data_IF_179079173229
#
_entry.id   IF_179079173229
#
_cell.length_a   1.000
_cell.length_b   1.000
_cell.length_c   1.000
_cell.angle_alpha   90.00
_cell.angle_beta   90.00
_cell.angle_gamma   90.00
#
_symmetry.space_group_name_H-M   'P 1'
#
loop_
_entity.id
_entity.type
_entity.pdbx_description
1 polymer ?
#
# COMPACT_ATOMS: atom_id res chain seq x y z
N UNK A 1 26.91 -24.48 13.68
CA UNK A 1 26.21 -23.48 13.87
C UNK A 1 24.66 -23.44 12.34
N UNK A 2 23.44 -23.75 12.69
CA UNK A 2 22.97 -23.97 11.91
C UNK A 2 22.32 -22.75 10.86
N UNK A 3 22.50 -22.82 9.40
CA UNK A 3 21.71 -21.85 8.45
C UNK A 3 20.32 -22.02 8.33
N UNK A 4 19.81 -21.25 9.15
CA UNK A 4 18.19 -21.03 8.81
C UNK A 4 17.90 -20.13 8.02
N UNK A 5 17.77 -20.32 6.32
CA UNK A 5 17.34 -19.48 5.29
C UNK A 5 16.14 -18.87 5.68
N UNK A 6 16.40 -17.47 5.21
CA UNK A 6 14.91 -17.02 6.20
C UNK A 6 14.06 -17.19 4.84
N UNK A 7 13.42 -17.69 4.79
CA UNK A 7 12.70 -17.91 3.45
C UNK A 7 11.93 -16.74 2.72
N UNK A 8 12.09 -16.08 2.15
CA UNK A 8 11.33 -14.98 1.57
C UNK A 8 9.93 -15.69 1.58
N UNK A 9 8.70 -14.87 2.02
CA UNK A 9 7.29 -15.14 1.49
C UNK A 9 7.03 -15.59 0.22
N UNK A 10 5.76 -16.68 -0.13
CA UNK A 10 5.66 -16.63 -2.16
C UNK A 10 5.25 -15.53 -2.84
N UNK A 11 5.58 -15.47 -3.66
CA UNK A 11 5.15 -13.74 -4.25
C UNK A 11 3.77 -13.66 -3.97
N UNK A 12 2.91 -14.27 -3.54
CA UNK A 12 1.13 -14.42 -3.29
C UNK A 12 1.06 -13.63 -1.93
N UNK A 13 2.02 -13.41 -1.13
CA UNK A 13 2.35 -13.25 -0.09
C UNK A 13 3.36 -11.57 0.20
N UNK A 14 4.05 -11.44 -0.79
CA UNK A 14 4.13 -10.17 -1.15
C UNK A 14 3.89 -9.23 -0.87
N UNK A 15 4.25 -8.12 -0.27
CA UNK A 15 3.58 -6.58 -0.39
C UNK A 15 3.58 -6.38 -1.80
N UNK A 16 4.09 -6.86 -2.89
CA UNK A 16 4.07 -5.90 -4.47
C UNK A 16 2.73 -6.87 -4.75
N UNK A 17 2.16 -8.18 -4.43
CA UNK A 17 1.18 -8.81 -4.99
C UNK A 17 0.11 -8.48 -4.54
N UNK A 18 -0.10 -8.11 -3.01
CA UNK A 18 -1.23 -6.60 -2.85
C UNK A 18 -1.04 -6.09 -3.07
N UNK A 19 -0.41 -5.21 -3.22
CA UNK A 19 -0.47 -3.75 -3.99
C UNK A 19 -0.97 -3.94 -5.25
N UNK A 20 -0.26 -4.87 -6.12
CA UNK A 20 -1.13 -5.31 -7.60
C UNK A 20 -2.60 -5.65 -7.60
N UNK A 21 -2.70 -6.56 -6.73
CA UNK A 21 -4.34 -7.03 -6.82
C UNK A 21 -5.30 -5.71 -5.95
N UNK A 22 -4.95 -5.27 -5.03
CA UNK A 22 -5.52 -4.02 -4.75
C UNK A 22 -5.89 -2.61 -6.31
N UNK A 23 -4.74 -2.57 -6.37
CA UNK A 23 -4.45 -1.53 -8.33
C UNK A 23 -5.28 -2.16 -8.94
N UNK A 24 -5.65 -3.52 -9.42
CA UNK A 24 -6.78 -4.08 -10.28
C UNK A 24 -7.75 -3.98 -9.92
N UNK A 25 -8.02 -4.47 -8.34
CA UNK A 25 -9.54 -3.58 -7.89
C UNK A 25 -10.28 -2.39 -8.17
N UNK A 26 -9.65 -1.55 -7.42
CA UNK A 26 -9.61 -0.11 -7.84
C UNK A 26 -9.62 0.53 -9.44
N UNK A 27 -8.86 0.13 -9.96
CA UNK A 27 -9.23 0.23 -11.69
C UNK A 27 -10.43 -0.24 -12.02
N UNK A 28 -10.38 -1.47 -11.88
CA UNK A 28 -11.47 -1.75 -11.86
C UNK A 28 -13.22 -1.77 -11.79
N UNK A 29 -13.04 -1.01 -10.26
CA UNK A 29 -14.41 -0.47 -9.88
C UNK A 29 -14.38 1.17 -10.85
N UNK A 30 -13.31 1.82 -10.90
CA UNK A 30 -13.08 3.17 -11.68
C UNK A 30 -13.67 2.67 -13.44
N UNK A 31 -13.54 1.58 -13.90
CA UNK A 31 -14.29 1.19 -15.23
C UNK A 31 -15.67 0.69 -15.11
N UNK A 32 -15.53 0.51 -13.82
CA UNK A 32 -17.46 0.01 -14.01
C UNK A 32 -17.91 1.25 -13.86
N UNK A 33 -17.71 2.57 -13.18
CA UNK A 33 -18.20 3.76 -12.96
C UNK A 33 -17.93 4.69 -14.12
N UNK A 34 -17.46 4.37 -15.20
CA UNK A 34 -17.17 5.00 -16.52
C UNK A 34 -18.20 4.28 -17.44
N UNK A 35 -18.33 2.90 -17.53
CA UNK A 35 -19.37 1.52 -18.25
C UNK A 35 -20.23 2.21 -18.20
N UNK A 36 -21.03 1.99 -16.97
CA UNK A 36 -22.48 1.87 -16.73
C UNK A 36 -23.23 3.66 -17.03
N UNK A 37 -22.92 4.43 -16.83
CA UNK A 37 -23.31 5.87 -17.59
C UNK A 37 -23.07 6.10 -18.83
N UNK A 38 -22.02 5.22 -19.36
CA UNK A 38 -21.50 5.56 -20.91
C UNK A 38 -22.73 4.57 -21.35
N UNK A 39 -22.64 3.22 -21.40
CA UNK A 39 -24.30 2.53 -21.81
C UNK A 39 -25.60 2.87 -21.87
N UNK A 40 -25.36 3.47 -20.77
CA UNK A 40 -27.39 4.43 -20.53
C UNK A 40 -27.23 5.54 -21.37
N UNK A 41 -26.24 6.19 -21.35
CA UNK A 41 -26.54 7.88 -22.84
C UNK A 41 -26.68 7.05 -24.11
N UNK A 42 -25.78 5.85 -24.54
CA UNK A 42 -25.89 5.10 -25.62
C UNK A 42 -27.20 5.02 -26.21
N UNK A 43 -27.88 4.21 -24.77
CA UNK A 43 -29.48 3.98 -24.96
C UNK A 43 -30.09 5.36 -25.41
N UNK A 44 -30.18 6.27 -24.72
CA UNK A 44 -30.77 7.58 -24.64
C UNK A 44 -30.59 8.35 -26.17
N UNK A 45 -29.19 8.38 -26.32
CA UNK A 45 -29.36 8.96 -27.75
C UNK A 45 -29.54 8.13 -28.98
N UNK A 46 -29.37 6.71 -29.05
CA UNK A 46 -30.41 5.84 -29.81
C UNK A 46 -31.37 6.18 -30.13
N UNK A 47 -32.17 6.38 -28.74
CA UNK A 47 -33.46 6.63 -28.71
C UNK A 47 -33.95 8.07 -29.09
N UNK A 48 -33.08 9.49 -29.05
CA UNK A 48 -33.67 9.94 -29.42
C UNK A 48 -33.12 10.43 -31.03
N UNK A 49 -32.20 9.78 -31.46
CA UNK A 49 -32.12 9.75 -32.89
C UNK A 49 -33.25 9.38 -33.53
N UNK A 50 -33.75 8.22 -32.81
CA UNK A 50 -35.01 7.43 -33.73
C UNK A 50 -36.50 8.33 -33.49
N UNK A 51 -36.17 9.38 -32.56
CA UNK A 51 -37.29 10.40 -32.47
C UNK A 51 -37.13 11.34 -33.53
N UNK A 52 -35.94 11.99 -33.52
CA UNK A 52 -35.88 13.12 -34.42
C UNK A 52 -36.04 11.99 -36.13
N UNK A 53 -35.78 11.35 -36.34
CA UNK A 53 -35.89 10.67 -37.68
C UNK A 53 -37.27 10.43 -38.01
N UNK A 54 -38.08 10.17 -37.59
CA UNK A 54 -39.16 9.79 -36.98
C UNK A 54 -40.41 10.76 -37.64
N UNK A 55 -39.60 11.93 -37.06
CA UNK A 55 -40.16 13.31 -36.61
C UNK A 55 -40.01 13.74 -37.84
N UNK A 56 -39.07 13.82 -38.83
CA UNK A 56 -38.98 14.11 -39.97
C UNK A 56 -39.32 13.44 -40.95
N UNK A 57 -40.02 12.12 -40.63
CA UNK A 57 -40.75 11.56 -42.12
C UNK A 57 -42.44 11.60 -41.31
N UNK A 58 -42.66 11.93 -40.14
CA UNK A 58 -44.09 12.43 -40.06
C UNK A 58 -44.28 13.91 -40.91
N UNK A 59 -42.92 14.73 -40.76
CA UNK A 59 -43.67 16.17 -40.97
C UNK A 59 -43.29 16.21 -42.55
N UNK A 60 -42.26 15.36 -43.50
CA UNK A 60 -42.45 15.01 -44.85
C UNK A 60 -43.85 14.44 -45.65
N UNK A 61 -44.59 13.73 -44.48
CA UNK A 61 -45.84 13.60 -44.60
C UNK A 61 -46.91 14.11 -44.84
N UNK A 62 -46.53 15.55 -43.82
CA UNK A 62 -47.81 16.47 -43.36
C UNK A 62 -47.39 17.66 -44.51
N UNK A 63 -46.02 17.82 -44.81
CA UNK A 63 -46.30 18.70 -46.13
C UNK A 63 -46.33 18.04 -47.24
N UNK A 64 -46.76 16.89 -47.47
CA UNK A 64 -47.50 16.20 -49.05
C UNK A 64 -48.42 17.27 -49.74
N UNK A 65 -48.69 17.39 -51.04
CA UNK A 65 -49.83 17.66 -51.25
C UNK A 65 -51.34 16.83 -51.20
N UNK A 66 -52.39 17.14 -50.52
CA UNK A 66 -53.67 16.34 -50.38
C UNK A 66 -52.94 15.75 -48.75
N UNK A 67 -52.23 15.60 -48.23
CA UNK A 67 -51.80 14.40 -46.73
C UNK A 67 -51.92 13.41 -47.29
N UNK A 68 -52.00 12.56 -48.37
CA UNK A 68 -52.16 11.73 -48.28
C UNK A 68 -50.47 10.99 -49.33
N UNK A 69 -49.86 10.08 -48.89
CA UNK A 69 -48.43 9.57 -49.54
C UNK A 69 -48.47 7.81 -50.02
N UNK A 70 -48.24 7.55 -50.71
CA UNK A 70 -48.28 6.26 -51.20
C UNK A 70 -47.73 5.30 -50.07
N UNK A 71 -48.54 4.55 -50.39
CA UNK A 71 -48.07 2.80 -49.59
C UNK A 71 -46.69 2.42 -49.36
N UNK A 72 -45.97 2.66 -50.49
CA UNK A 72 -44.48 2.62 -50.74
C UNK A 72 -43.74 3.54 -50.00
N UNK A 73 -44.16 4.48 -50.75
CA UNK A 73 -43.09 5.87 -49.38
C UNK A 73 -43.65 6.10 -48.19
N UNK A 74 -44.82 5.58 -47.58
CA UNK A 74 -44.77 5.73 -46.51
C UNK A 74 -44.03 3.91 -45.61
N UNK A 75 -44.05 3.12 -46.37
CA UNK A 75 -43.05 1.69 -45.68
C UNK A 75 -41.85 2.61 -46.30
N UNK A 76 -41.34 3.19 -47.02
CA UNK A 76 -39.56 3.79 -46.80
C UNK A 76 -39.54 4.12 -46.07
N UNK A 77 -40.52 5.32 -45.34
CA UNK A 77 -39.99 6.48 -44.75
C UNK A 77 -39.84 5.50 -43.16
N UNK A 78 -40.91 4.97 -42.90
CA UNK A 78 -40.87 3.73 -41.49
C UNK A 78 -39.34 3.07 -41.52
N UNK A 79 -39.30 2.45 -42.48
CA UNK A 79 -38.04 1.58 -43.06
C UNK A 79 -36.71 2.63 -42.71
N UNK A 80 -36.47 3.95 -43.16
CA UNK A 80 -35.15 4.52 -43.20
C UNK A 80 -35.63 5.80 -41.55
N UNK A 81 -36.65 5.57 -41.14
CA UNK A 81 -36.61 6.15 -39.50
C UNK A 81 -36.33 4.72 -38.35
N UNK A 82 -36.45 4.06 -39.15
CA UNK A 82 -36.67 2.35 -37.82
C UNK A 82 -37.22 2.90 -36.98
N UNK A 83 -38.57 2.48 -37.38
CA UNK A 83 -39.85 2.59 -36.21
C UNK A 83 -40.49 2.28 -37.28
N UNK A 84 -41.90 1.69 -36.09
CA UNK A 84 -42.73 0.69 -36.70
C UNK A 84 -44.30 1.58 -36.93
N UNK A 85 -43.80 2.64 -36.24
CA UNK A 85 -45.60 3.92 -36.08
C UNK A 85 -45.09 5.12 -35.28
N UNK A 86 -45.68 6.14 -36.28
CA UNK A 86 -44.93 7.42 -35.81
C UNK A 86 -46.42 8.18 -35.27
N UNK A 87 -46.71 8.90 -33.90
CA UNK A 87 -47.94 9.93 -33.87
C UNK A 87 -47.17 11.04 -33.18
N UNK A 88 -47.53 12.51 -34.33
CA UNK A 88 -47.45 13.42 -33.35
C UNK A 88 -48.69 13.85 -32.73
N UNK A 89 -48.43 14.14 -31.39
CA UNK A 89 -49.10 15.10 -30.14
C UNK A 89 -48.48 16.87 -30.33
N UNK A 90 -49.48 17.53 -30.87
CA UNK A 90 -49.77 18.87 -30.89
C UNK A 90 -50.85 19.50 -30.00
N UNK A 91 -50.67 20.19 -29.06
CA UNK A 91 -51.68 20.37 -28.42
C UNK A 91 -52.63 19.60 -26.90
N UNK A 92 -54.04 19.51 -28.07
CA UNK A 92 -55.01 18.86 -27.01
C UNK A 92 -54.87 17.46 -28.78
N UNK A 93 -54.20 17.46 -29.81
CA UNK A 93 -55.15 17.09 -30.92
C UNK A 93 -53.69 16.09 -31.01
N UNK A 94 -54.30 14.29 -31.08
CA UNK A 94 -53.03 13.29 -31.63
C UNK A 94 -53.58 12.81 -32.71
N UNK A 95 -52.76 13.34 -34.26
CA UNK A 95 -52.33 13.08 -35.15
C UNK A 95 -51.54 11.71 -35.18
N UNK A 96 -52.35 10.79 -35.80
CA UNK A 96 -51.96 9.24 -36.23
C UNK A 96 -51.08 9.19 -37.65
N UNK A 97 -50.04 9.84 -38.15
CA UNK A 97 -49.31 9.56 -39.24
C UNK A 97 -48.82 9.02 -40.25
N UNK A 98 -48.36 7.62 -39.66
CA UNK A 98 -47.66 6.98 -39.95
C UNK A 98 -47.95 5.60 -39.15
N UNK A 99 -48.28 4.12 -39.69
CA UNK A 99 -48.70 3.49 -39.07
C UNK A 99 -48.39 1.98 -40.11
N UNK A 100 -47.90 0.84 -39.91
CA UNK A 100 -47.18 -0.55 -40.25
C UNK A 100 -48.76 -1.32 -39.60
N UNK A 101 -49.22 -2.10 -40.66
CA UNK A 101 -50.77 -2.42 -40.81
C UNK A 101 -51.01 -3.54 -40.01
N UNK A 102 -49.90 -3.64 -38.88
CA UNK A 102 -49.98 -5.13 -37.85
C UNK A 102 -50.25 -4.20 -36.30
N UNK A 103 -51.46 -4.50 -35.10
CA UNK A 103 -51.17 -4.17 -34.20
C UNK A 103 -50.10 -4.95 -33.40
N UNK A 104 -49.38 -3.97 -32.79
CA UNK A 104 -48.28 -4.52 -31.83
C UNK A 104 -48.70 -4.53 -30.42
N UNK A 105 -48.11 -5.22 -29.79
CA UNK A 105 -47.76 -5.58 -28.35
C UNK A 105 -47.07 -4.73 -27.69
N UNK A 106 -47.69 -3.41 -27.21
CA UNK A 106 -46.62 -2.71 -26.24
C UNK A 106 -45.63 -3.40 -25.17
N UNK A 107 -44.93 -3.72 -24.69
CA UNK A 107 -43.98 -4.38 -23.98
C UNK A 107 -43.31 -3.26 -22.96
N UNK A 108 -43.31 -2.20 -22.98
CA UNK A 108 -43.05 -1.06 -22.63
C UNK A 108 -43.14 0.07 -22.72
N UNK A 109 -43.75 1.38 -22.35
CA UNK A 109 -43.55 2.52 -22.54
C UNK A 109 -42.39 3.29 -21.86
N UNK A 110 -41.66 4.53 -22.20
CA UNK A 110 -41.10 5.41 -22.07
C UNK A 110 -40.90 6.72 -22.27
N UNK A 111 -41.03 7.43 -21.65
CA UNK A 111 -40.94 9.25 -21.48
C UNK A 111 -40.10 9.60 -21.61
N UNK A 112 -39.08 10.37 -22.21
CA UNK A 112 -38.20 10.92 -22.29
C UNK A 112 -37.91 12.29 -21.67
N UNK A 113 -38.80 12.97 -21.43
CA UNK A 113 -38.51 14.17 -20.28
C UNK A 113 -38.49 14.04 -18.56
N UNK A 114 -38.85 12.77 -18.49
CA UNK A 114 -39.00 11.88 -16.92
C UNK A 114 -38.18 11.01 -16.73
N UNK A 115 -36.51 11.23 -17.39
CA UNK A 115 -35.40 10.51 -17.20
C UNK A 115 -34.45 10.94 -16.36
N UNK A 116 -34.21 10.50 -15.45
CA UNK A 116 -33.17 10.26 -14.00
C UNK A 116 -31.99 9.85 -14.53
N UNK A 117 -30.93 10.15 -14.18
CA UNK A 117 -29.40 9.06 -14.05
C UNK A 117 -29.87 7.59 -14.32
N UNK A 118 -30.40 7.50 -12.40
CA UNK A 118 -30.63 6.31 -12.10
C UNK A 118 -31.83 5.33 -13.21
N UNK A 119 -32.40 6.36 -13.29
CA UNK A 119 -33.72 5.60 -14.25
C UNK A 119 -33.61 5.31 -15.55
N UNK A 120 -32.34 5.98 -16.21
CA UNK A 120 -31.27 5.86 -17.28
C UNK A 120 -30.83 4.11 -17.38
N UNK A 121 -30.21 4.07 -16.42
CA UNK A 121 -29.32 2.98 -15.82
C UNK A 121 -30.08 1.51 -15.96
N UNK A 122 -31.32 1.85 -15.06
CA UNK A 122 -31.72 0.87 -14.98
C UNK A 122 -32.62 0.20 -16.39
N UNK A 123 -33.09 1.42 -17.18
CA UNK A 123 -33.73 0.93 -17.91
C UNK A 123 -32.61 0.34 -19.18
N UNK A 124 -31.77 0.63 -19.20
CA UNK A 124 -30.10 0.17 -20.09
C UNK A 124 -29.92 -1.36 -20.03
N UNK A 125 -29.66 -0.94 -18.64
CA UNK A 125 -29.40 -2.82 -18.50
C UNK A 125 -30.62 -3.45 -18.25
N UNK A 126 -31.81 -3.19 -17.95
CA UNK A 126 -33.22 -3.51 -17.93
C UNK A 126 -33.47 -4.24 -19.85
N UNK A 127 -32.95 -3.43 -20.61
CA UNK A 127 -32.69 -3.78 -22.08
C UNK A 127 -32.14 -4.72 -22.71
N UNK A 128 -30.90 -5.00 -21.84
CA UNK A 128 -29.87 -5.43 -22.31
C UNK A 128 -29.83 -6.98 -21.77
N UNK A 129 -30.51 -6.93 -20.59
CA UNK A 129 -30.86 -8.59 -19.60
C UNK A 129 -32.37 -8.69 -20.51
N UNK A 130 -33.38 -8.28 -21.22
CA UNK A 130 -34.54 -9.02 -21.88
C UNK A 130 -34.15 -9.34 -22.95
N UNK A 131 -32.77 -9.00 -23.59
CA UNK A 131 -33.08 -9.87 -25.13
C UNK A 131 -33.37 -8.74 -26.44
N UNK A 132 -34.25 -8.01 -26.23
CA UNK A 132 -34.57 -7.01 -27.25
C UNK A 132 -36.15 -7.70 -28.01
N UNK A 133 -36.28 -8.45 -27.12
CA UNK A 133 -37.68 -9.33 -28.18
C UNK A 133 -39.15 -8.37 -27.67
N UNK A 134 -38.98 -7.69 -27.63
CA UNK A 134 -39.94 -6.58 -27.67
C UNK A 134 -40.32 -4.89 -27.79
N UNK A 135 -41.53 -4.76 -28.55
CA UNK A 135 -41.87 -3.33 -29.28
C UNK A 135 -42.05 -2.74 -28.25
N UNK A 136 -41.35 -1.30 -28.23
CA UNK A 136 -41.01 -0.15 -27.42
C UNK A 136 -41.66 0.64 -27.45
N UNK A 137 -42.95 1.61 -27.19
CA UNK A 137 -43.42 2.72 -26.91
C UNK A 137 -42.43 3.76 -26.56
N UNK A 138 -42.27 5.08 -27.26
CA UNK A 138 -41.17 6.21 -27.10
C UNK A 138 -41.90 7.27 -26.87
N UNK A 139 -41.70 8.11 -25.92
CA UNK A 139 -42.56 9.79 -26.31
C UNK A 139 -41.51 10.34 -25.74
N UNK A 140 -41.19 11.21 -26.78
CA UNK A 140 -40.06 12.59 -26.98
C UNK A 140 -40.32 13.44 -27.40
N UNK A 141 -40.02 14.97 -26.70
CA UNK A 141 -39.80 16.07 -27.18
C UNK A 141 -38.96 16.01 -27.89
N UNK A 142 -39.35 16.96 -29.45
CA UNK A 142 -37.90 17.21 -29.91
C UNK A 142 -37.71 18.78 -29.11
N UNK A 143 -36.09 18.67 -29.03
CA UNK A 143 -35.30 19.93 -28.07
C UNK A 143 -35.21 21.49 -29.21
N UNK A 144 -36.06 21.19 -30.22
CA UNK A 144 -35.58 22.66 -31.35
C UNK A 144 -36.98 23.52 -31.44
N UNK A 145 -38.34 22.99 -30.79
CA UNK A 145 -39.23 23.60 -31.22
C UNK A 145 -39.75 23.99 -29.39
N UNK A 146 -39.98 25.38 -29.37
CA UNK A 146 -41.14 25.83 -28.60
C UNK A 146 -42.11 25.65 -28.04
N UNK A 147 -42.68 24.52 -29.66
CA UNK A 147 -44.34 24.75 -30.26
C UNK A 147 -45.02 23.35 -29.08
N UNK A 148 -43.93 22.71 -27.85
CA UNK A 148 -44.66 21.56 -27.17
C UNK A 148 -45.39 20.32 -27.84
N UNK A 149 -44.18 19.72 -28.88
CA UNK A 149 -45.10 19.10 -30.15
C UNK A 149 -43.92 17.39 -29.44
N UNK A 150 -45.37 17.21 -29.08
CA UNK A 150 -44.36 16.03 -28.51
C UNK A 150 -44.80 14.45 -29.79
N UNK A 151 -43.45 13.82 -29.75
CA UNK A 151 -43.22 12.98 -30.96
C UNK A 151 -43.55 11.03 -29.70
N UNK A 152 -44.67 10.04 -30.42
CA UNK A 152 -44.76 9.37 -30.31
C UNK A 152 -44.81 7.87 -31.21
N UNK A 153 -43.43 7.11 -31.12
CA UNK A 153 -43.22 6.32 -31.80
C UNK A 153 -42.93 4.97 -30.86
N UNK A 154 -43.33 4.64 -31.69
CA UNK A 154 -43.59 2.23 -31.83
C UNK A 154 -41.76 1.81 -32.44
N UNK A 155 -40.89 0.86 -31.64
CA UNK A 155 -40.24 0.66 -32.47
C UNK A 155 -39.71 -0.64 -31.78
N UNK A 156 -38.83 -1.66 -32.90
CA UNK A 156 -38.06 -2.41 -32.09
C UNK A 156 -37.12 -2.94 -31.02
N UNK A 157 -37.07 -3.08 -29.98
CA UNK A 157 -36.05 -3.22 -29.24
C UNK A 157 -35.07 -3.70 -29.89
N UNK A 158 -35.04 -4.85 -30.26
CA UNK A 158 -33.91 -5.93 -30.63
C UNK A 158 -32.47 -5.05 -31.44
N UNK A 159 -32.56 -4.05 -32.83
CA UNK A 159 -31.56 -3.38 -32.95
C UNK A 159 -31.03 -2.80 -31.79
N UNK A 160 -31.69 -1.77 -31.37
CA UNK A 160 -30.93 -1.44 -30.12
C UNK A 160 -29.84 -2.15 -29.43
N UNK A 161 -30.84 -3.07 -28.53
CA UNK A 161 -29.78 -3.62 -27.20
C UNK A 161 -28.48 -4.35 -28.41
N UNK A 162 -28.59 -5.35 -29.71
CA UNK A 162 -27.76 -5.44 -30.28
C UNK A 162 -26.60 -4.68 -30.56
N UNK A 163 -27.11 -2.75 -31.08
CA UNK A 163 -25.82 -2.14 -31.16
C UNK A 163 -25.24 -1.46 -29.84
N UNK A 164 -26.21 -1.73 -28.33
CA UNK A 164 -25.72 -1.41 -27.08
C UNK A 164 -24.80 -2.29 -26.93
N UNK A 165 -24.58 -3.90 -27.15
CA UNK A 165 -23.55 -4.48 -26.58
C UNK A 165 -22.49 -4.72 -27.77
N UNK A 166 -22.47 -4.21 -29.02
CA UNK A 166 -21.40 -3.97 -29.97
C UNK A 166 -20.81 -3.09 -29.27
N UNK A 167 -21.52 -1.83 -28.85
CA UNK A 167 -20.86 -0.77 -28.17
C UNK A 167 -20.34 -1.29 -27.27
N UNK A 168 -20.84 -1.93 -25.48
CA UNK A 168 -20.42 -2.73 -24.92
C UNK A 168 -19.16 -3.22 -25.11
N UNK A 169 -18.94 -4.17 -26.02
CA UNK A 169 -17.59 -5.01 -26.40
C UNK A 169 -16.73 -3.85 -26.91
N UNK A 170 -17.10 -2.98 -27.57
CA UNK A 170 -15.76 -1.54 -28.31
C UNK A 170 -15.56 -1.07 -26.76
N UNK A 171 -16.13 -0.46 -26.19
CA UNK A 171 -15.61 0.26 -25.05
C UNK A 171 -15.04 -0.46 -23.74
N UNK A 172 -15.34 -1.89 -23.41
CA UNK A 172 -15.10 -2.97 -22.40
C UNK A 172 -13.88 -3.22 -23.19
N UNK A 173 -13.41 -3.45 -24.53
CA UNK A 173 -12.08 -3.35 -24.55
C UNK A 173 -10.99 -2.36 -25.17
N UNK A 174 -11.54 -0.89 -25.24
CA UNK A 174 -10.69 -0.14 -25.18
C UNK A 174 -10.37 0.18 -23.53
N UNK A 175 -11.78 0.09 -22.48
CA UNK A 175 -11.44 0.61 -20.97
C UNK A 175 -10.04 -0.21 -20.40
N UNK A 176 -10.28 -1.78 -21.02
CA UNK A 176 -9.66 -2.77 -20.81
C UNK A 176 -8.01 -2.49 -20.29
N UNK A 177 -7.97 -1.92 -22.03
CA UNK A 177 -6.45 -1.96 -22.26
C UNK A 177 -5.76 -0.43 -21.61
N UNK A 178 -6.88 0.84 -21.15
CA UNK A 178 -6.21 1.68 -20.70
C UNK A 178 -5.95 1.37 -19.16
N UNK A 179 -7.29 0.58 -18.64
CA UNK A 179 -6.74 -0.26 -17.32
C UNK A 179 -5.43 -1.07 -17.25
N UNK A 180 -5.26 -1.94 -17.88
CA UNK A 180 -4.07 -2.04 -18.05
C UNK A 180 -2.60 -1.30 -17.89
N UNK A 181 -2.72 -0.36 -19.10
CA UNK A 181 -1.46 0.42 -18.70
C UNK A 181 -1.32 1.28 -17.87
N UNK A 182 -2.53 1.80 -17.16
CA UNK A 182 -3.07 2.30 -15.96
C UNK A 182 -2.30 1.71 -14.70
N UNK A 183 -2.70 0.51 -14.46
CA UNK A 183 -2.27 -0.52 -12.78
C UNK A 183 -1.01 -0.81 -13.69
N UNK A 184 -0.49 -0.97 -14.71
CA UNK A 184 1.08 -1.34 -15.23
C UNK A 184 1.39 0.00 -14.64
N UNK A 185 1.10 0.96 -14.42
CA UNK A 185 2.61 2.13 -14.68
C UNK A 185 2.30 2.62 -13.18
N UNK A 186 1.10 2.59 -12.28
CA UNK A 186 1.01 3.16 -10.76
C UNK A 186 1.51 1.45 -10.26
N UNK A 187 1.36 0.70 -10.31
CA UNK A 187 2.36 -0.68 -9.94
C UNK A 187 3.78 -0.55 -10.06
N UNK A 188 4.19 -0.13 -11.66
CA UNK A 188 5.93 0.29 -11.88
C UNK A 188 6.37 1.48 -10.64
N UNK A 189 5.23 2.29 -10.48
CA UNK A 189 5.71 3.30 -9.96
C UNK A 189 5.67 3.24 -8.37
N UNK A 190 4.39 2.67 -7.87
CA UNK A 190 5.03 2.63 -6.50
C UNK A 190 6.09 1.15 -6.36
N UNK A 191 6.44 0.28 -6.93
CA UNK A 191 7.18 -1.05 -6.84
C UNK A 191 8.68 -0.15 -6.51
N UNK A 192 9.01 0.81 -7.56
CA UNK A 192 10.31 1.24 -7.93
C UNK A 192 10.37 2.37 -6.39
N UNK A 193 9.51 3.30 -6.39
CA UNK A 193 9.50 4.34 -5.46
C UNK A 193 9.27 4.07 -4.07
N UNK A 194 9.00 3.31 -3.60
CA UNK A 194 8.62 2.93 -2.62
C UNK A 194 9.08 1.26 -2.24
N UNK A 195 8.49 0.37 -2.49
CA UNK A 195 8.49 -1.20 -2.62
C UNK A 195 10.03 -1.41 -2.09
N UNK A 196 10.83 -1.39 -3.45
CA UNK A 196 11.81 -1.83 -3.49
C UNK A 196 12.97 -1.03 -2.48
N UNK A 197 12.82 0.46 -2.60
CA UNK A 197 13.62 0.62 -1.53
C UNK A 197 13.54 0.11 -0.28
N UNK A 198 12.04 -0.03 0.52
CA UNK A 198 11.99 0.00 1.68
C UNK A 198 12.82 -1.88 1.84
N UNK A 199 12.36 -3.00 0.60
CA UNK A 199 13.03 -3.74 1.30
C UNK A 199 14.21 -3.93 0.86
N UNK A 200 15.45 -2.97 0.43
CA UNK A 200 16.81 -2.68 0.75
C UNK A 200 17.40 -2.57 1.83
N UNK A 201 16.33 -1.79 2.17
CA UNK A 201 16.70 -1.05 3.68
C UNK A 201 16.56 -2.23 4.96
N UNK A 202 15.10 -3.31 4.51
CA UNK A 202 15.22 -4.20 5.29
C UNK A 202 16.24 -5.16 5.42
N UNK A 203 16.59 -5.98 4.00
CA UNK A 203 17.75 -6.38 3.88
C UNK A 203 18.78 -6.07 4.58
N UNK A 204 19.09 -4.89 4.44
CA UNK A 204 20.42 -4.66 4.83
C UNK A 204 20.39 -4.34 6.72
N UNK A 205 19.33 -4.21 6.82
CA UNK A 205 19.12 -3.90 8.63
C UNK A 205 18.84 -5.88 8.85
N UNK A 206 18.60 -6.39 8.41
CA UNK A 206 18.84 -8.31 8.66
C UNK A 206 20.22 -8.53 8.53
N UNK A 207 20.95 -8.19 7.20
CA UNK A 207 22.46 -8.42 7.28
C UNK A 207 23.23 -7.57 8.29
N UNK A 208 23.25 -6.47 8.22
CA UNK A 208 23.54 -5.63 9.78
C UNK A 208 23.76 -6.05 11.24
N UNK A 209 22.29 -7.02 11.58
CA UNK A 209 22.03 -7.65 12.78
C UNK A 209 22.40 -8.74 12.74
N UNK A 210 23.40 -9.42 11.94
CA UNK A 210 23.57 -11.16 11.99
C UNK A 210 25.21 -10.89 11.95
N UNK A 211 25.60 -9.15 11.28
CA UNK A 211 27.09 -9.10 12.01
C UNK A 211 27.42 -7.66 11.82
N UNK A 212 27.00 -7.02 13.31
CA UNK A 212 26.83 -6.06 13.36
C UNK A 212 28.54 -5.23 13.50
N UNK A 213 29.40 -6.19 13.50
CA UNK A 213 30.99 -5.42 13.99
C UNK A 213 31.18 -5.56 12.67
N UNK A 214 30.75 -5.76 11.53
CA UNK A 214 31.82 -6.18 10.08
C UNK A 214 31.30 -4.60 9.47
N UNK A 215 32.07 -3.99 8.80
CA UNK A 215 31.95 -2.24 8.12
C UNK A 215 31.01 -2.69 7.05
N UNK A 216 31.43 -3.36 6.44
CA UNK A 216 30.68 -4.45 4.89
C UNK A 216 29.03 -4.37 5.16
N UNK A 217 28.70 -4.39 6.45
CA UNK A 217 27.02 -4.43 6.65
C UNK A 217 26.42 -3.20 6.83
N UNK A 218 27.37 -2.11 7.15
CA UNK A 218 26.83 -0.68 7.21
C UNK A 218 26.16 -0.21 5.92
N UNK A 219 24.92 0.34 5.86
CA UNK A 219 24.00 0.89 4.31
C UNK A 219 24.85 2.03 3.87
N UNK A 220 25.52 2.02 2.67
CA UNK A 220 26.07 3.31 1.94
C UNK A 220 25.11 4.23 2.05
N UNK A 221 25.47 5.66 1.90
CA UNK A 221 25.22 7.01 1.97
C UNK A 221 24.05 7.25 0.86
N UNK A 222 23.09 7.44 1.44
CA UNK A 222 21.94 7.60 -0.08
C UNK A 222 22.10 9.18 -0.33
N UNK A 223 21.74 8.81 -1.59
CA UNK A 223 21.83 9.96 -2.59
C UNK A 223 19.82 10.51 -2.29
N UNK A 224 19.30 9.84 -2.62
CA UNK A 224 17.64 10.20 -2.33
C UNK A 224 17.55 11.12 -1.11
N UNK A 225 16.31 11.96 -2.08
CA UNK A 225 16.09 13.73 -1.13
C UNK A 225 14.87 13.22 -0.65
N UNK A 226 13.94 12.17 -0.66
CA UNK A 226 12.74 11.94 0.31
C UNK A 226 12.91 11.45 1.46
N UNK A 227 11.26 11.51 1.74
CA UNK A 227 11.54 10.89 3.58
C UNK A 227 12.33 9.24 3.13
N UNK A 228 12.10 8.56 2.27
CA UNK A 228 12.70 7.10 2.54
C UNK A 228 14.41 7.56 2.30
N UNK A 229 14.95 8.68 1.82
CA UNK A 229 16.17 9.05 1.39
C UNK A 229 17.07 9.03 3.08
N UNK A 230 15.72 9.99 3.87
CA UNK A 230 16.38 10.64 5.57
C UNK A 230 16.34 9.31 6.23
N UNK A 231 15.31 8.46 6.35
CA UNK A 231 15.41 7.18 6.92
C UNK A 231 16.61 6.48 6.68
N UNK A 232 17.24 6.07 5.14
CA UNK A 232 18.21 5.50 4.89
C UNK A 232 19.17 6.07 5.83
N UNK A 233 19.92 7.67 5.93
CA UNK A 233 20.33 8.56 6.40
C UNK A 233 20.39 8.25 7.96
N UNK A 234 19.18 8.26 8.68
CA UNK A 234 19.40 7.67 9.93
C UNK A 234 19.23 6.36 10.50
N UNK A 235 19.20 5.12 9.85
CA UNK A 235 19.40 4.10 10.00
C UNK A 235 21.10 3.75 9.69
N UNK A 236 22.03 4.06 8.83
CA UNK A 236 23.42 4.30 8.48
C UNK A 236 24.04 4.91 10.10
N UNK A 237 23.57 6.10 10.32
CA UNK A 237 23.69 7.24 11.81
C UNK A 237 23.58 5.90 12.91
N UNK A 238 22.44 5.25 12.95
CA UNK A 238 22.24 4.36 14.24
C UNK A 238 23.44 2.88 13.83
N UNK A 239 23.25 2.46 12.91
CA UNK A 239 24.14 1.06 12.34
C UNK A 239 25.61 1.77 13.13
N UNK A 240 26.10 3.02 12.65
CA UNK A 240 27.49 3.35 12.49
C UNK A 240 27.49 3.30 14.60
N UNK A 241 27.16 4.05 15.04
CA UNK A 241 26.83 3.90 16.82
C UNK A 241 26.48 2.89 16.99
N UNK A 242 25.89 1.80 17.15
CA UNK A 242 25.55 0.37 17.42
C UNK A 242 27.05 0.16 17.56
N UNK A 243 27.74 0.16 16.16
CA UNK A 243 29.02 -0.76 16.13
C UNK A 243 29.95 0.00 16.96
N UNK A 244 30.34 1.21 16.72
CA UNK A 244 30.66 2.30 17.70
C UNK A 244 31.00 1.46 19.25
N UNK A 245 29.87 1.34 19.66
CA UNK A 245 29.38 1.25 21.17
C UNK A 245 29.85 -0.54 21.19
N UNK A 246 29.74 -1.50 20.45
CA UNK A 246 30.22 -2.86 20.46
C UNK A 246 31.60 -3.06 20.61
N UNK A 247 32.51 -2.26 19.77
CA UNK A 247 34.20 -1.80 19.92
C UNK A 247 34.25 -1.43 20.67
N UNK A 248 33.82 -0.60 21.59
CA UNK A 248 34.03 -0.27 22.59
C UNK A 248 34.17 -0.95 23.73
N UNK A 249 32.90 -1.47 23.96
CA UNK A 249 32.64 -2.64 24.66
C UNK A 249 33.57 -3.95 24.68
N UNK A 250 33.94 -4.45 23.22
CA UNK A 250 35.39 -5.03 23.37
C UNK A 250 36.59 -4.73 24.12
N UNK A 251 36.65 -3.49 23.91
CA UNK A 251 38.44 -3.28 24.14
C UNK A 251 38.06 -3.08 25.49
N UNK A 252 36.85 -2.81 26.10
CA UNK A 252 36.64 -2.55 27.44
C UNK A 252 37.10 -4.19 27.79
N UNK A 253 36.38 -4.95 27.86
CA UNK A 253 36.82 -6.76 27.63
C UNK A 253 38.33 -7.04 27.89
N UNK A 254 38.68 -6.57 26.56
CA UNK A 254 40.26 -7.10 26.20
C UNK A 254 40.87 -6.39 27.39
N UNK A 255 40.99 -4.92 27.79
CA UNK A 255 41.43 -4.36 28.34
C UNK A 255 41.03 -5.02 29.92
N UNK A 256 40.22 -5.37 30.39
CA UNK A 256 40.45 -5.96 31.79
C UNK A 256 40.78 -7.28 31.58
N UNK A 257 40.58 -8.24 30.90
CA UNK A 257 41.32 -9.62 30.40
C UNK A 257 43.08 -9.32 30.75
N UNK A 258 43.87 -8.44 30.23
CA UNK A 258 44.78 -7.95 29.80
C UNK A 258 45.49 -7.83 31.20
N UNK A 259 44.57 -6.39 32.55
CA UNK A 259 44.74 -6.03 33.68
C UNK A 259 44.92 -7.46 34.63
N UNK A 260 43.84 -8.53 34.24
CA UNK A 260 43.75 -9.76 34.78
C UNK A 260 44.75 -10.46 34.74
N UNK A 261 45.62 -10.73 33.43
CA UNK A 261 46.52 -11.45 33.42
C UNK A 261 47.76 -10.87 34.31
N UNK A 262 47.94 -9.64 33.75
CA UNK A 262 48.97 -9.27 34.73
C UNK A 262 49.20 -9.25 35.95
N UNK A 263 47.72 -9.16 36.83
CA UNK A 263 47.67 -9.23 38.17
C UNK A 263 47.49 -10.26 39.02
N UNK A 264 47.58 -11.46 37.72
CA UNK A 264 48.13 -12.84 37.87
C UNK A 264 49.55 -13.06 37.89
N UNK A 265 49.92 -12.87 37.28
CA UNK A 265 51.55 -12.73 37.24
C UNK A 265 52.45 -11.73 38.06
N UNK A 266 51.93 -10.31 38.26
CA UNK A 266 52.45 -9.72 39.52
C UNK A 266 52.38 -10.51 40.95
N UNK A 267 51.22 -11.10 41.25
CA UNK A 267 51.01 -12.14 42.27
C UNK A 267 51.86 -13.23 42.74
N UNK A 268 52.03 -13.65 41.24
CA UNK A 268 53.51 -14.85 41.13
C UNK A 268 54.83 -14.34 41.70
N UNK A 269 54.83 -13.33 40.82
CA UNK A 269 55.97 -12.57 41.19
C UNK A 269 56.13 -12.28 42.97
N UNK A 270 55.46 -11.54 43.49
CA UNK A 270 55.31 -11.21 44.74
C UNK A 270 55.53 -12.25 45.76
N UNK A 271 54.77 -13.58 45.25
CA UNK A 271 54.82 -14.66 46.08
C UNK A 271 56.28 -15.29 45.90
N UNK A 272 56.90 -15.14 45.33
CA UNK A 272 58.61 -15.77 44.79
C UNK A 272 59.15 -14.80 45.63
N UNK A 273 59.19 -13.46 45.63
CA UNK A 273 59.85 -12.28 46.37
C UNK A 273 59.85 -12.78 47.91
N UNK A 274 58.41 -13.05 48.43
CA UNK A 274 58.02 -13.50 49.71
C UNK A 274 59.20 -14.32 49.95
N UNK A 275 58.85 -15.68 49.23
CA UNK A 275 59.92 -16.49 49.69
C UNK A 275 61.35 -16.64 50.20
N UNK A 276 61.91 -15.41 48.93
CA UNK A 276 63.35 -15.19 49.44
C UNK A 276 63.28 -14.22 50.30
N UNK A 277 62.53 -13.67 50.98
CA UNK A 277 62.64 -12.46 51.66
C UNK A 277 62.47 -13.41 52.89
N UNK A 278 61.78 -14.37 53.43
CA UNK A 278 61.43 -14.98 54.42
C UNK A 278 62.84 -15.87 54.62
N UNK A 279 63.83 -16.33 53.76
CA UNK A 279 64.97 -16.96 53.72
C UNK A 279 66.21 -15.76 54.00
N UNK A 280 65.50 -14.82 53.80
CA UNK A 280 67.14 -13.58 53.90
C UNK A 280 66.33 -13.23 55.54
N UNK A 281 64.99 -13.21 55.98
CA UNK A 281 65.05 -13.20 56.87
C UNK A 281 65.29 -14.10 58.39
N UNK A 282 65.59 -15.18 58.01
CA UNK A 282 66.17 -16.63 58.37
C UNK A 282 67.98 -16.68 58.42
N UNK A 283 68.17 -15.40 57.60
CA UNK A 283 70.10 -15.73 57.74
C UNK A 283 70.75 -14.94 58.90
N UNK A 284 72.16 -15.41 59.03
CA UNK A 284 72.69 -14.95 60.14
C UNK A 284 73.42 -13.93 60.98
N UNK A 285 73.40 -13.19 59.51
CA UNK A 285 74.08 -11.40 59.82
C UNK A 285 72.41 -10.90 60.12
N UNK A 286 73.20 -10.07 61.58
CA UNK A 286 72.29 -8.82 61.35
C UNK A 286 71.68 -7.75 60.35
N UNK A 287 72.57 -7.49 59.95
CA UNK A 287 71.77 -6.08 59.13
C UNK A 287 71.29 -6.60 57.98
N UNK A 288 71.21 -7.82 57.37
CA UNK A 288 70.36 -8.39 56.69
C UNK A 288 69.29 -8.41 57.21
N UNK A 289 68.99 -8.76 58.25
CA UNK A 289 67.25 -8.79 58.99
C UNK A 289 66.93 -7.57 59.61
N UNK A 290 67.54 -6.28 59.57
CA UNK A 290 67.23 -5.06 59.67
C UNK A 290 66.21 -4.81 57.98
N UNK A 291 66.78 -5.27 57.44
CA UNK A 291 66.31 -4.85 55.82
C UNK A 291 65.03 -5.77 54.95
N UNK A 292 65.40 -6.58 55.58
CA UNK A 292 63.90 -7.54 55.15
C UNK A 292 62.23 -6.87 55.86
N UNK A 293 62.70 -7.00 57.18
CA UNK A 293 60.77 -6.25 57.24
C UNK A 293 60.50 -5.54 56.78
N UNK A 294 61.20 -3.80 56.10
CA UNK A 294 60.24 -3.11 55.32
C UNK A 294 60.06 -3.75 54.21
N UNK A 295 60.94 -4.94 53.54
CA UNK A 295 60.45 -5.40 52.34
C UNK A 295 59.33 -5.74 52.22
N UNK A 296 59.38 -6.86 53.76
CA UNK A 296 57.81 -7.61 53.37
C UNK A 296 56.92 -6.75 53.28
N UNK A 297 56.68 -5.59 54.45
CA UNK A 297 55.89 -4.68 54.82
C UNK A 297 55.16 -3.80 53.55
N UNK A 298 56.57 -3.92 52.25
CA UNK A 298 56.09 -2.95 51.32
C UNK A 298 55.63 -3.83 49.97
N UNK A 299 55.90 -4.97 49.78
CA UNK A 299 55.76 -6.43 49.20
C UNK A 299 54.02 -6.70 49.55
N UNK A 300 53.57 -6.70 50.84
CA UNK A 300 52.08 -6.96 51.24
C UNK A 300 51.16 -5.55 50.75
N UNK A 301 51.77 -4.48 50.97
CA UNK A 301 50.91 -3.30 50.11
C UNK A 301 50.74 -2.92 48.85
N UNK A 302 52.15 -3.86 48.04
CA UNK A 302 52.08 -4.08 46.24
C UNK A 302 50.65 -5.11 46.22
N UNK A 303 51.09 -5.83 46.91
CA UNK A 303 49.55 -7.04 46.71
C UNK A 303 48.17 -6.66 47.20
N UNK A 304 48.16 -5.87 48.09
CA UNK A 304 46.95 -5.08 48.38
C UNK A 304 46.50 -3.91 47.30
N UNK A 305 47.66 -3.33 46.63
CA UNK A 305 46.94 -2.60 45.46
C UNK A 305 46.62 -2.84 44.57
N UNK A 306 47.63 -3.98 43.96
CA UNK A 306 46.88 -5.10 42.88
C UNK A 306 45.58 -5.59 42.93
N UNK A 307 45.54 -6.28 44.18
CA UNK A 307 43.78 -6.69 44.62
C UNK A 307 42.41 -5.82 44.09
N UNK A 308 42.93 -4.45 44.78
CA UNK A 308 41.96 -3.50 44.60
C UNK A 308 42.13 -2.90 43.61
N UNK A 309 42.98 -2.53 42.25
CA UNK A 309 42.74 -2.30 41.21
C UNK A 309 41.95 -3.67 40.20
N UNK A 310 42.46 -4.62 40.30
CA UNK A 310 41.37 -5.57 40.15
C UNK A 310 40.32 -6.05 40.23
N UNK A 311 40.28 -5.63 41.25
CA UNK A 311 37.95 -5.48 41.80
C UNK A 311 37.37 -4.34 41.08
N UNK A 312 38.02 -3.42 41.03
CA UNK A 312 37.59 -2.18 40.17
C UNK A 312 37.77 -2.29 38.29
N UNK A 313 39.05 -3.26 38.03
CA UNK A 313 38.64 -3.57 36.49
C UNK A 313 37.65 -4.62 36.37
N UNK A 314 37.13 -5.51 37.07
CA UNK A 314 36.48 -6.41 37.17
C UNK A 314 34.98 -6.33 37.47
N UNK A 315 34.95 -5.02 37.72
CA UNK A 315 33.40 -4.30 38.05
C UNK A 315 32.40 -4.52 37.01
N UNK A 316 32.07 -5.66 36.01
CA UNK A 316 31.02 -6.35 35.78
C UNK A 316 29.87 -6.29 36.79
N UNK A 317 29.49 -4.99 36.95
CA UNK A 317 28.08 -5.16 38.01
C UNK A 317 26.98 -5.98 37.73
N UNK A 318 26.77 -6.95 38.40
CA UNK A 318 25.91 -8.11 38.27
C UNK A 318 24.78 -7.69 37.78
N UNK A 319 23.98 -8.33 36.26
CA UNK A 319 23.12 -7.53 35.94
C UNK A 319 21.85 -7.48 37.34
N UNK A 320 21.09 -6.50 37.33
CA UNK A 320 20.36 -6.14 38.23
C UNK A 320 19.27 -7.08 38.48
N UNK A 321 19.75 -7.65 39.26
CA UNK A 321 18.10 -9.24 39.70
C UNK A 321 17.41 -8.43 40.12
N UNK A 322 16.22 -8.26 39.66
CA UNK A 322 14.93 -7.71 40.57
C UNK A 322 14.54 -8.57 41.34
N UNK A 323 14.73 -8.57 42.57
CA UNK A 323 14.18 -9.58 43.89
C UNK A 323 13.52 -8.69 45.15
N UNK A 324 12.51 -9.32 45.85
CA UNK A 324 12.04 -8.90 47.14
C UNK A 324 13.58 -8.79 47.69
N UNK A 325 13.87 -7.68 48.97
CA UNK A 325 14.48 -7.40 50.01
C UNK A 325 13.95 -6.57 50.57
N UNK A 326 14.67 -6.94 52.28
CA UNK A 326 14.11 -5.76 53.45
C UNK A 326 14.41 -4.87 53.13
N UNK A 327 13.72 -3.76 53.49
CA UNK A 327 13.97 -2.08 53.17
C UNK A 327 15.09 -1.58 54.07
N UNK A 328 14.61 -2.36 55.57
CA UNK A 328 15.68 -2.03 57.04
C UNK A 328 16.69 -2.09 56.95
N UNK A 329 17.67 -3.22 56.88
CA UNK A 329 18.76 -3.26 56.74
C UNK A 329 19.74 -2.65 55.63
N UNK A 330 19.10 -2.23 54.39
CA UNK A 330 19.86 -2.01 52.97
C UNK A 330 19.95 0.24 53.99
N UNK A 331 18.47 0.86 54.57
CA UNK A 331 18.79 2.26 55.01
C UNK A 331 19.96 1.99 55.67
N UNK A 332 19.87 1.22 57.05
CA UNK A 332 21.14 0.53 58.28
C UNK A 332 22.57 0.96 57.17
N UNK A 333 22.92 -0.26 55.87
CA UNK A 333 24.02 -0.18 55.64
C UNK A 333 24.19 1.25 54.88
N UNK A 334 23.06 1.64 54.24
CA UNK A 334 23.30 3.11 53.37
C UNK A 334 23.87 4.29 54.43
N UNK A 335 22.91 4.03 55.82
CA UNK A 335 23.27 4.94 56.69
C UNK A 335 24.87 4.96 57.42
N UNK A 336 25.47 3.77 57.66
CA UNK A 336 26.90 3.54 57.86
C UNK A 336 27.86 4.13 56.75
N UNK A 337 27.58 4.65 55.47
CA UNK A 337 28.52 4.41 54.49
C UNK A 337 28.08 6.61 54.15
N UNK A 338 26.83 7.06 54.88
CA UNK A 338 26.79 8.05 54.13
C UNK A 338 27.41 9.37 55.07
N UNK A 339 27.68 10.35 55.11
CA UNK A 339 28.93 11.18 56.34
C UNK A 339 27.68 11.79 57.19
N UNK A 340 27.71 12.01 58.13
CA UNK A 340 27.22 12.92 58.86
C UNK A 340 27.11 14.23 59.14
N UNK A 341 26.14 14.39 58.25
CA UNK A 341 25.64 16.39 58.47
C UNK A 341 26.02 16.97 59.59
#
# INVERSE_FOLDING_TARGET
MVKTPISLPPLTRSLSARLLVLTIIFVLIGEVFIYVPSVARYRHVYLQERIEAARIAALSVEAAPDGMVTEDLRKMLLLHSGVLQVSLKRDEWRMLILVSEMPYAIGATFVMAEETPWKLIRQAFGAMSGGGERVIRVIGTAPRDGDGTSVDILLDEGPMVAEMLDYSRRILKLSLVLAAITAGLVFLSLHLLMVRPLRRMSDNLVSFRRAPEDAATVMSRSRRRDEIGVAQRELRVMQQRVRAALRQKARLAAVGGAVSKINHDLRNMLATALVVSDRLAMAENPETRKVSAPLLAALERAINLCTQTLSFAHAEEPDAQRGEFPLAPLVDEVALVLPKA
#
